data_IF_285828344205
#
_entry.id   IF_285828344205
#
_cell.length_a   1.000
_cell.length_b   1.000
_cell.length_c   1.000
_cell.angle_alpha   90.00
_cell.angle_beta   90.00
_cell.angle_gamma   90.00
#
_symmetry.space_group_name_H-M   'P 1'
#
loop_
_entity.id
_entity.type
_entity.pdbx_description
1 polymer ?
#
# COMPACT_ATOMS: atom_id res chain seq x y z
N UNK A 1 35.06 -2.00 4.48
CA UNK A 1 34.50 -2.99 5.25
C UNK A 1 33.83 -3.82 4.07
N UNK A 2 33.63 -5.39 4.40
CA UNK A 2 33.28 -6.38 3.80
C UNK A 2 32.29 -7.27 4.90
N UNK A 3 31.24 -7.29 3.68
CA UNK A 3 29.64 -7.37 3.82
C UNK A 3 29.66 -8.98 3.32
N UNK A 4 28.68 -10.09 4.24
CA UNK A 4 28.69 -11.05 3.47
C UNK A 4 27.52 -12.08 4.37
N UNK A 5 26.87 -12.42 3.14
CA UNK A 5 25.51 -13.41 3.90
C UNK A 5 25.73 -14.89 3.74
N UNK A 6 25.33 -16.04 4.76
CA UNK A 6 25.04 -17.09 4.42
C UNK A 6 23.54 -17.58 4.68
N UNK A 7 23.34 -18.70 4.48
CA UNK A 7 21.58 -19.36 4.98
C UNK A 7 21.06 -18.44 3.91
N UNK A 8 20.83 -17.23 2.67
CA UNK A 8 19.85 -16.96 1.94
C UNK A 8 19.52 -18.08 1.29
N UNK A 9 17.78 -17.50 0.94
CA UNK A 9 17.13 -18.69 0.05
C UNK A 9 17.78 -18.70 -1.49
N UNK A 10 17.30 -19.93 -1.96
CA UNK A 10 17.43 -19.97 -3.28
C UNK A 10 16.94 -19.21 -4.20
N UNK A 11 17.99 -18.54 -5.06
CA UNK A 11 17.28 -17.24 -5.81
C UNK A 11 17.55 -15.85 -5.55
N UNK A 12 18.43 -15.98 -4.11
CA UNK A 12 18.39 -14.20 -3.52
C UNK A 12 20.16 -14.36 -3.60
N UNK A 13 20.87 -13.06 -3.48
CA UNK A 13 22.31 -12.79 -3.71
C UNK A 13 22.41 -11.46 -3.04
N UNK A 14 23.50 -11.41 -2.24
CA UNK A 14 23.78 -10.19 -2.25
C UNK A 14 25.43 -9.52 -2.78
N UNK A 15 24.98 -8.34 -3.06
CA UNK A 15 26.29 -7.34 -3.52
C UNK A 15 27.40 -7.60 -2.69
N UNK A 16 28.23 -6.55 -3.17
CA UNK A 16 29.40 -6.28 -2.56
C UNK A 16 28.98 -4.68 -1.45
N UNK A 17 27.98 -4.66 -1.89
CA UNK A 17 27.00 -2.99 -1.06
C UNK A 17 26.10 -3.48 0.19
N UNK A 18 26.09 -5.29 -0.25
CA UNK A 18 25.10 -5.48 0.89
C UNK A 18 23.44 -6.25 0.83
N UNK A 19 23.74 -5.45 -0.35
CA UNK A 19 21.91 -5.39 -0.93
C UNK A 19 21.49 -6.61 -1.09
N UNK A 20 20.64 -7.25 -0.51
CA UNK A 20 20.48 -8.63 -1.01
C UNK A 20 18.97 -8.70 -1.98
N UNK A 21 19.39 -9.25 -2.94
CA UNK A 21 18.21 -9.02 -4.46
C UNK A 21 18.02 -10.44 -5.11
N UNK A 22 16.95 -10.13 -6.04
CA UNK A 22 16.86 -11.87 -7.01
C UNK A 22 14.97 -12.26 -6.53
N UNK A 23 14.78 -13.28 -6.65
CA UNK A 23 13.45 -13.95 -6.58
C UNK A 23 13.59 -15.04 -5.87
N UNK A 24 13.00 -15.11 -4.72
CA UNK A 24 12.51 -15.62 -3.46
C UNK A 24 11.85 -16.83 -3.76
N UNK A 25 12.44 -18.06 -3.42
CA UNK A 25 11.65 -19.58 -3.83
C UNK A 25 10.21 -19.08 -3.33
N UNK A 26 9.01 -19.90 -4.56
CA UNK A 26 7.85 -20.34 -4.19
C UNK A 26 7.92 -21.33 -2.81
N UNK A 27 6.40 -21.07 -2.15
CA UNK A 27 6.04 -21.50 -0.85
C UNK A 27 6.78 -20.88 0.88
N UNK A 28 5.70 -21.18 1.64
CA UNK A 28 6.11 -21.54 2.87
C UNK A 28 7.21 -21.41 3.71
N UNK A 29 8.18 -20.80 3.93
CA UNK A 29 9.57 -21.25 4.36
C UNK A 29 9.92 -19.85 5.40
N UNK A 30 10.82 -20.12 6.43
CA UNK A 30 11.61 -19.45 6.82
C UNK A 30 13.07 -19.92 7.17
N UNK A 31 14.08 -19.01 6.86
CA UNK A 31 15.89 -18.96 6.60
C UNK A 31 16.27 -18.31 7.58
N UNK A 32 16.72 -18.99 8.31
CA UNK A 32 17.85 -18.21 9.21
C UNK A 32 19.34 -17.25 8.15
N UNK A 33 19.28 -16.12 7.76
CA UNK A 33 20.62 -15.67 7.18
C UNK A 33 21.53 -15.45 8.42
N UNK A 34 23.03 -15.35 8.48
CA UNK A 34 23.84 -14.88 9.37
C UNK A 34 24.42 -13.79 8.07
N UNK A 35 24.92 -12.23 8.37
CA UNK A 35 25.30 -11.49 8.07
C UNK A 35 26.25 -10.81 9.06
N UNK A 36 27.30 -11.26 8.23
CA UNK A 36 28.76 -10.58 8.58
C UNK A 36 29.19 -9.64 7.95
N UNK A 37 29.36 -8.48 8.51
CA UNK A 37 30.35 -7.62 8.68
C UNK A 37 31.84 -7.67 9.13
N UNK A 38 32.57 -7.17 8.54
CA UNK A 38 34.38 -7.29 9.03
C UNK A 38 35.17 -5.98 8.20
N UNK A 39 36.31 -5.35 9.05
CA UNK A 39 37.01 -4.95 8.77
C UNK A 39 38.02 -4.76 9.58
N UNK A 40 39.37 -4.15 8.90
CA UNK A 40 40.63 -4.02 10.20
C UNK A 40 40.53 -3.94 11.15
N UNK A 41 39.86 -3.76 11.76
CA UNK A 41 39.70 -3.28 13.22
C UNK A 41 38.50 -4.45 13.91
N UNK A 42 38.04 -5.48 13.41
CA UNK A 42 37.01 -6.85 13.70
C UNK A 42 36.07 -7.02 12.71
N UNK A 43 35.35 -8.01 13.19
CA UNK A 43 34.21 -8.55 12.81
C UNK A 43 32.75 -8.61 13.63
N UNK A 44 31.85 -8.24 13.08
CA UNK A 44 30.36 -8.67 13.47
C UNK A 44 29.43 -9.65 13.03
N UNK A 45 28.56 -10.12 14.10
CA UNK A 45 27.93 -10.83 12.94
C UNK A 45 26.13 -10.72 13.35
N UNK A 46 25.47 -10.86 12.42
CA UNK A 46 23.74 -10.83 13.34
C UNK A 46 23.25 -11.47 12.25
N UNK A 47 22.53 -12.34 12.65
CA UNK A 47 21.22 -13.21 12.39
C UNK A 47 19.74 -12.47 11.92
N UNK A 48 19.69 -12.71 10.79
CA UNK A 48 18.00 -12.31 10.16
C UNK A 48 17.31 -13.41 9.63
N UNK A 49 16.65 -13.29 10.35
CA UNK A 49 14.92 -14.16 9.82
C UNK A 49 14.55 -13.84 8.67
N UNK A 50 14.46 -14.10 7.58
CA UNK A 50 14.02 -13.80 5.96
C UNK A 50 12.67 -15.08 6.28
N UNK A 51 11.15 -14.52 6.20
CA UNK A 51 10.05 -15.61 5.71
C UNK A 51 9.56 -15.19 4.62
N UNK A 52 9.45 -16.46 4.01
CA UNK A 52 9.02 -16.39 2.46
C UNK A 52 7.80 -16.91 2.97
N UNK A 53 6.79 -16.59 1.73
CA UNK A 53 5.13 -16.61 1.87
C UNK A 53 4.11 -15.83 1.64
N UNK A 54 2.81 -15.87 2.06
CA UNK A 54 1.91 -15.10 1.66
C UNK A 54 1.47 -14.28 2.53
N UNK A 55 2.19 -14.30 3.94
CA UNK A 55 1.31 -13.19 4.89
C UNK A 55 2.19 -11.67 4.91
N UNK A 56 1.13 -11.29 4.84
CA UNK A 56 1.43 -9.71 4.68
C UNK A 56 1.61 -9.30 6.01
N UNK A 57 2.53 -7.93 6.30
CA UNK A 57 2.62 -7.47 7.54
C UNK A 57 3.31 -8.24 9.01
N UNK A 58 4.17 -8.62 8.54
CA UNK A 58 4.75 -9.55 9.95
C UNK A 58 5.39 -8.75 10.51
N UNK A 59 5.30 -6.88 10.19
CA UNK A 59 5.60 -6.33 11.36
C UNK A 59 5.16 -4.95 11.02
N UNK A 60 4.84 -3.93 11.70
CA UNK A 60 3.84 -2.65 11.32
C UNK A 60 4.23 -2.30 10.10
N UNK A 61 3.30 -1.65 9.04
CA UNK A 61 3.93 -0.93 8.00
C UNK A 61 4.39 -0.07 7.94
N UNK A 62 6.02 -0.08 7.19
CA UNK A 62 6.66 1.17 7.21
C UNK A 62 6.15 2.16 5.52
N UNK A 63 5.88 2.86 5.60
CA UNK A 63 5.76 3.52 4.07
C UNK A 63 5.25 4.70 4.08
N UNK A 64 4.68 5.16 3.05
CA UNK A 64 3.98 6.02 2.86
C UNK A 64 2.76 6.63 2.47
N UNK A 65 1.83 7.32 2.74
CA UNK A 65 0.03 7.39 2.81
C UNK A 65 -0.02 8.65 2.18
N UNK A 66 -0.59 9.08 0.85
CA UNK A 66 -1.21 9.86 0.21
C UNK A 66 -1.84 10.82 0.77
N UNK A 67 -2.71 10.98 1.79
CA UNK A 67 -3.64 11.91 2.21
C UNK A 67 -2.72 13.29 2.97
N UNK A 68 -1.65 13.04 3.49
CA UNK A 68 -0.57 14.30 3.83
C UNK A 68 -0.30 14.97 2.97
N UNK A 69 0.25 13.95 2.29
CA UNK A 69 0.99 14.89 0.94
C UNK A 69 0.00 15.70 -0.41
N UNK A 70 -0.67 14.85 -0.97
CA UNK A 70 -1.89 15.53 -1.88
C UNK A 70 -3.35 15.39 -1.37
N UNK A 71 -3.97 14.59 -0.22
CA UNK A 71 -5.17 14.93 -0.36
C UNK A 71 -6.05 14.40 -1.29
N UNK A 72 -7.37 15.17 -1.47
CA UNK A 72 -7.75 14.87 -2.70
C UNK A 72 -7.37 15.12 -4.04
N UNK A 73 -6.28 15.81 -3.67
CA UNK A 73 -5.57 16.17 -5.42
C UNK A 73 -4.66 14.80 -5.85
N UNK A 74 -4.32 13.26 -4.83
CA UNK A 74 -3.89 11.99 -5.40
C UNK A 74 -4.46 11.74 -6.31
N UNK A 75 -3.47 11.13 -7.34
CA UNK A 75 -4.11 10.45 -8.60
C UNK A 75 -2.48 9.39 -8.70
N UNK A 76 -2.74 8.49 -9.66
CA UNK A 76 -1.65 7.76 -10.46
C UNK A 76 -0.31 8.32 -10.90
N UNK A 77 -0.05 9.63 -11.60
CA UNK A 77 1.22 9.93 -11.34
C UNK A 77 1.42 10.39 -10.37
N UNK A 78 0.95 10.55 -9.05
CA UNK A 78 1.47 11.20 -7.94
C UNK A 78 1.94 10.13 -6.94
N UNK A 79 1.43 8.83 -7.15
CA UNK A 79 1.31 7.49 -6.52
C UNK A 79 2.98 7.14 -7.40
N UNK A 80 3.24 7.26 -8.32
CA UNK A 80 4.22 6.36 -9.36
C UNK A 80 5.35 7.46 -8.87
N UNK A 81 5.19 8.57 -8.93
CA UNK A 81 6.47 9.57 -8.92
C UNK A 81 7.24 9.30 -7.57
N UNK A 82 5.85 9.17 -6.45
CA UNK A 82 6.34 8.84 -5.31
C UNK A 82 7.23 7.34 -4.88
N UNK A 83 6.68 6.63 -5.10
CA UNK A 83 7.44 5.17 -5.65
C UNK A 83 8.32 5.13 -6.05
N UNK A 84 8.92 5.94 -7.14
CA UNK A 84 10.15 6.27 -7.88
C UNK A 84 11.25 6.79 -6.45
N UNK A 85 10.80 7.83 -6.11
CA UNK A 85 11.58 8.50 -5.23
C UNK A 85 11.95 7.69 -4.13
N UNK A 86 11.35 6.76 -3.46
CA UNK A 86 11.47 5.88 -2.49
C UNK A 86 12.74 4.81 -2.80
N UNK A 87 12.77 4.51 -4.10
CA UNK A 87 14.03 3.67 -4.43
C UNK A 87 14.84 4.19 -4.78
N UNK A 88 14.28 5.88 -5.47
CA UNK A 88 16.20 6.46 -5.84
C UNK A 88 16.42 7.24 -4.48
N UNK A 89 16.01 7.09 -3.45
CA UNK A 89 16.52 7.89 -2.10
C UNK A 89 17.21 6.52 -1.17
N UNK A 90 16.88 5.50 -1.22
CA UNK A 90 16.96 4.06 -0.98
C UNK A 90 16.65 3.67 0.20
N UNK A 91 14.90 4.23 0.61
CA UNK A 91 14.24 4.51 1.80
C UNK A 91 13.61 2.76 1.52
N UNK A 92 13.48 1.99 0.55
CA UNK A 92 12.95 0.73 0.33
C UNK A 92 14.17 -0.09 0.81
N UNK A 93 15.47 0.22 0.75
CA UNK A 93 16.62 -0.60 1.64
C UNK A 93 16.80 -0.73 3.28
N UNK A 94 15.51 0.75 3.87
CA UNK A 94 15.65 0.71 5.21
C UNK A 94 13.96 0.47 5.83
N UNK A 95 13.54 -0.38 4.73
CA UNK A 95 12.29 -0.83 5.24
C UNK A 95 11.16 -0.26 5.07
N UNK A 96 11.09 0.95 4.13
CA UNK A 96 10.21 1.44 3.93
C UNK A 96 9.61 0.97 2.24
N UNK A 97 8.64 0.31 2.38
CA UNK A 97 8.24 -0.50 1.27
C UNK A 97 7.09 -0.55 0.97
N UNK A 98 6.07 0.28 1.72
CA UNK A 98 4.99 0.38 1.76
C UNK A 98 4.27 1.71 0.97
N UNK A 99 3.10 1.86 -0.26
CA UNK A 99 2.92 2.90 -0.85
C UNK A 99 1.20 2.75 -0.51
N UNK A 100 0.84 3.63 0.15
CA UNK A 100 -0.60 3.55 0.40
C UNK A 100 -1.57 4.68 -0.45
N UNK A 101 -2.41 4.09 -1.20
CA UNK A 101 -3.64 5.07 -1.27
C UNK A 101 -4.18 5.59 -0.32
N UNK A 102 -4.44 6.52 0.29
CA UNK A 102 -5.42 6.68 1.34
C UNK A 102 -7.06 7.18 0.23
N UNK A 103 -7.99 7.94 0.96
CA UNK A 103 -9.01 8.31 0.09
C UNK A 103 -8.70 8.76 -1.22
N UNK A 104 -10.15 8.93 -2.02
CA UNK A 104 -10.24 9.55 -3.01
C UNK A 104 -9.60 9.40 -4.40
N UNK A 105 -9.30 7.84 -4.11
CA UNK A 105 -9.18 6.64 -5.43
C UNK A 105 -10.40 6.41 -6.15
N UNK A 106 -11.89 5.89 -5.93
CA UNK A 106 -12.80 5.24 -5.70
C UNK A 106 -13.69 6.38 -6.68
N UNK A 107 -13.95 5.07 -7.77
CA UNK A 107 -15.35 5.63 -8.66
C UNK A 107 -16.24 4.76 -8.44
N UNK A 108 -16.50 4.32 -9.62
CA UNK A 108 -18.04 4.04 -9.46
C UNK A 108 -17.82 2.31 -9.06
N UNK A 109 -18.88 1.73 -9.15
CA UNK A 109 -19.04 -0.03 -8.67
C UNK A 109 -19.05 -0.68 -10.03
N UNK A 110 -18.74 -1.64 -10.52
CA UNK A 110 -18.51 -1.96 -11.54
C UNK A 110 -17.65 -3.24 -12.08
N UNK A 111 -17.48 -3.92 -13.30
CA UNK A 111 -17.04 -5.19 -13.01
C UNK A 111 -17.70 -6.33 -13.20
N UNK A 112 -17.03 -7.57 -13.05
CA UNK A 112 -17.59 -8.80 -12.90
C UNK A 112 -18.20 -9.01 -10.95
N UNK A 113 -17.45 -8.22 -10.51
CA UNK A 113 -17.77 -8.48 -9.28
C UNK A 113 -18.55 -7.44 -8.63
N UNK A 114 -18.82 -6.08 -9.34
CA UNK A 114 -19.60 -4.86 -8.63
C UNK A 114 -18.63 -4.29 -7.78
N UNK A 115 -17.53 -4.97 -7.57
CA UNK A 115 -16.15 -4.01 -7.00
C UNK A 115 -16.46 -2.06 -7.08
N UNK A 116 -15.57 -1.56 -6.30
CA UNK A 116 -15.49 -0.41 -6.80
C UNK A 116 -14.14 -0.36 -7.61
N UNK A 117 -14.63 0.37 -8.70
CA UNK A 117 -13.58 0.69 -9.84
C UNK A 117 -12.49 1.91 -9.58
N UNK A 118 -11.50 2.27 -10.02
CA UNK A 118 -10.81 3.13 -9.80
C UNK A 118 -11.69 4.64 -10.81
N UNK A 119 -11.27 5.94 -10.04
CA UNK A 119 -11.81 7.13 -10.64
C UNK A 119 -10.92 7.40 -11.88
N UNK A 120 -11.20 8.75 -12.62
CA UNK A 120 -10.19 8.98 -13.60
C UNK A 120 -8.99 9.21 -13.31
N UNK A 121 -8.80 9.26 -11.80
CA UNK A 121 -7.40 9.96 -11.70
C UNK A 121 -6.14 8.74 -11.64
N UNK A 122 -6.82 7.62 -11.52
CA UNK A 122 -6.24 6.50 -11.60
C UNK A 122 -6.66 5.61 -13.13
N UNK A 123 -6.47 5.99 -14.14
CA UNK A 123 -6.48 5.65 -14.88
C UNK A 123 -6.56 3.62 -15.82
N UNK A 124 -5.02 3.61 -14.99
CA UNK A 124 -4.88 2.06 -15.27
C UNK A 124 -4.15 1.68 -13.75
N UNK A 125 -4.91 1.50 -12.72
CA UNK A 125 -4.61 1.13 -11.10
C UNK A 125 -4.09 -0.31 -11.40
N UNK A 126 -4.27 -0.93 -12.18
CA UNK A 126 -3.54 -2.74 -12.45
C UNK A 126 -2.23 -2.03 -12.80
N UNK A 127 -1.92 -1.16 -14.02
CA UNK A 127 -0.33 -1.14 -14.44
C UNK A 127 0.48 -0.52 -13.07
N UNK A 128 -0.22 0.69 -12.73
CA UNK A 128 0.07 1.24 -11.50
C UNK A 128 0.81 0.83 -10.66
N UNK A 129 0.35 -0.68 -10.11
CA UNK A 129 0.58 -1.40 -8.93
C UNK A 129 1.59 -2.32 -9.20
N UNK A 130 1.47 -3.34 -10.50
CA UNK A 130 2.55 -3.91 -11.43
C UNK A 130 3.59 -3.37 -10.96
N UNK A 131 4.25 -1.63 -11.48
CA UNK A 131 5.16 -1.13 -11.73
C UNK A 131 5.60 -0.73 -10.17
N UNK A 132 4.88 -0.42 -9.24
CA UNK A 132 5.04 -0.71 -7.99
C UNK A 132 5.35 -1.94 -7.35
N UNK A 133 4.98 -2.75 -7.30
CA UNK A 133 5.33 -4.32 -7.22
C UNK A 133 6.88 -4.43 -8.04
N UNK A 134 7.09 -4.45 -9.10
CA UNK A 134 8.34 -4.76 -10.05
C UNK A 134 9.41 -3.76 -9.11
N UNK A 135 9.31 -2.74 -8.46
CA UNK A 135 10.46 -1.83 -7.91
C UNK A 135 10.18 -2.74 -6.36
N UNK A 136 10.10 -3.78 -5.88
CA UNK A 136 10.05 -4.41 -4.67
C UNK A 136 8.95 -3.85 -3.54
N UNK A 137 8.26 -3.13 -3.72
CA UNK A 137 7.23 -2.15 -2.86
C UNK A 137 5.71 -2.77 -3.19
N UNK A 138 5.14 -2.59 -1.87
CA UNK A 138 3.56 -3.01 -1.78
C UNK A 138 2.44 -1.86 -1.92
N UNK A 139 1.41 -2.26 -2.66
CA UNK A 139 0.41 -1.11 -2.60
C UNK A 139 -0.45 -1.44 -1.69
N UNK A 140 -1.25 -0.29 -0.43
CA UNK A 140 -2.26 -0.85 0.09
C UNK A 140 -3.20 0.67 -0.70
N UNK A 141 -4.35 0.21 -0.37
CA UNK A 141 -5.58 1.38 -0.71
C UNK A 141 -6.43 1.42 0.77
N UNK A 142 -7.03 2.47 0.70
CA UNK A 142 -8.23 2.73 1.80
C UNK A 142 -9.30 2.33 0.93
N UNK A 143 -10.36 2.05 1.88
CA UNK A 143 -11.55 2.30 2.20
C UNK A 143 -12.54 1.93 3.84
N UNK A 144 -13.87 2.38 3.36
CA UNK A 144 -14.52 2.09 4.68
C UNK A 144 -15.42 0.66 4.65
N UNK A 145 -16.32 0.70 6.30
CA UNK A 145 -17.09 -0.44 5.89
C UNK A 145 -18.11 0.50 5.57
N UNK A 146 -18.46 1.58 5.53
CA UNK A 146 -19.49 2.35 5.30
C UNK A 146 -20.35 2.76 3.92
N UNK A 147 -20.90 3.21 3.62
CA UNK A 147 -21.64 3.71 2.35
C UNK A 147 -20.79 4.84 1.84
N UNK A 148 -19.94 5.84 2.58
CA UNK A 148 -19.28 6.26 1.55
C UNK A 148 -17.65 6.29 2.60
N UNK A 149 -16.70 6.58 1.86
CA UNK A 149 -15.46 7.45 2.86
C UNK A 149 -15.81 8.57 3.38
N UNK A 150 -14.51 8.88 4.37
CA UNK A 150 -14.47 10.36 5.04
C UNK A 150 -14.25 11.34 3.95
N UNK A 151 -13.73 11.56 2.72
CA UNK A 151 -13.82 12.52 2.01
C UNK A 151 -15.31 12.74 1.08
N UNK A 152 -16.03 11.60 0.92
CA UNK A 152 -17.19 11.63 0.15
C UNK A 152 -17.23 10.49 -1.01
N UNK A 153 -16.09 10.01 -0.96
CA UNK A 153 -16.30 8.46 -1.66
C UNK A 153 -16.94 7.48 -1.80
N UNK A 154 -17.08 6.84 -2.66
CA UNK A 154 -17.42 5.75 -2.58
C UNK A 154 -16.99 4.61 -1.62
N UNK A 155 -17.90 3.95 -0.29
CA UNK A 155 -17.18 2.68 0.94
C UNK A 155 -17.43 1.73 0.19
N UNK A 156 -17.12 0.44 1.29
CA UNK A 156 -17.22 -0.58 0.72
C UNK A 156 -19.05 -1.79 1.20
N UNK A 157 -19.97 -0.35 2.03
CA UNK A 157 -20.94 -1.32 2.41
C UNK A 157 -21.93 -1.75 1.44
N UNK A 158 -21.85 -1.68 0.25
CA UNK A 158 -23.09 -1.83 -0.63
C UNK A 158 -22.77 -2.31 -1.97
N UNK A 159 -21.91 -3.45 -1.88
CA UNK A 159 -21.33 -4.59 -2.59
C UNK A 159 -22.30 -4.75 -3.88
N UNK A 160 -23.25 -4.44 -4.23
CA UNK A 160 -24.20 -4.87 -5.03
C UNK A 160 -24.70 -3.28 -5.87
N UNK A 161 -24.22 -2.34 -5.26
CA UNK A 161 -24.82 -1.01 -5.43
C UNK A 161 -24.36 -0.20 -7.11
N UNK A 162 -24.91 -0.01 -8.25
CA UNK A 162 -24.47 0.17 -9.14
C UNK A 162 -24.19 1.90 -9.39
N UNK A 163 -24.56 2.91 -8.26
CA UNK A 163 -24.39 4.04 -8.13
C UNK A 163 -23.27 4.46 -7.17
N UNK A 164 -22.41 5.64 -7.37
CA UNK A 164 -21.96 6.62 -6.39
C UNK A 164 -22.50 6.90 -5.22
N UNK A 165 -21.61 7.10 -4.21
CA UNK A 165 -21.66 7.77 -3.13
C UNK A 165 -22.84 8.99 -3.33
N UNK A 166 -22.65 10.00 -4.36
CA UNK A 166 -23.00 11.41 -4.25
C UNK A 166 -24.48 11.28 -4.83
N UNK A 167 -24.97 9.62 -5.51
CA UNK A 167 -26.21 9.44 -5.65
C UNK A 167 -27.39 9.09 -4.29
N UNK A 168 -26.31 8.35 -3.91
CA UNK A 168 -26.95 7.94 -2.20
C UNK A 168 -26.67 8.90 -1.20
N UNK A 169 -26.08 10.02 -1.25
CA UNK A 169 -26.00 10.70 0.05
C UNK A 169 -27.53 11.56 0.14
N UNK A 170 -27.70 12.12 1.10
CA UNK A 170 -29.24 12.97 1.62
C UNK A 170 -28.54 14.11 1.07
N UNK A 171 -29.32 15.03 0.10
CA UNK A 171 -28.68 16.40 -0.12
C UNK A 171 -28.44 17.11 0.95
N UNK A 172 -27.81 18.42 0.80
CA UNK A 172 -27.38 19.11 1.84
C UNK A 172 -28.46 19.94 2.56
N UNK A 173 -29.35 20.19 1.74
CA UNK A 173 -30.42 20.84 2.51
C UNK A 173 -31.56 19.71 3.12
N UNK A 174 -31.10 18.83 2.86
CA UNK A 174 -32.14 18.00 3.76
C UNK A 174 -31.54 17.43 4.88
N UNK A 175 -30.13 17.35 5.38
CA UNK A 175 -29.45 16.37 5.83
C UNK A 175 -29.80 17.10 7.73
N UNK A 176 -29.95 16.15 8.21
CA UNK A 176 -30.27 16.22 9.78
C UNK A 176 -29.18 15.53 10.64
N UNK A 177 -28.71 16.20 11.92
CA UNK A 177 -27.36 15.52 13.05
C UNK A 177 -27.73 14.08 12.91
N UNK A 178 -28.62 13.75 12.76
CA UNK A 178 -28.87 12.12 13.18
C UNK A 178 -28.15 11.29 12.73
N UNK A 179 -28.64 11.82 10.54
CA UNK A 179 -28.23 10.88 9.76
C UNK A 179 -26.76 11.00 9.21
N UNK A 180 -25.65 11.75 10.26
CA UNK A 180 -24.60 11.40 10.00
C UNK A 180 -23.77 9.99 10.23
N UNK A 181 -22.87 9.90 10.02
CA UNK A 181 -22.31 8.24 10.04
C UNK A 181 -21.64 8.60 11.28
N UNK A 182 -21.57 7.71 12.52
CA UNK A 182 -20.56 7.50 13.52
C UNK A 182 -18.91 7.39 13.03
N UNK A 183 -18.41 8.19 13.13
CA UNK A 183 -17.03 8.42 12.99
C UNK A 183 -16.12 8.88 12.06
N UNK A 184 -17.45 9.53 10.57
CA UNK A 184 -16.98 10.24 9.95
C UNK A 184 -17.00 11.19 9.99
N UNK A 185 -16.42 12.35 8.78
CA UNK A 185 -15.77 13.83 8.98
C UNK A 185 -17.45 14.63 9.39
N UNK A 186 -17.66 15.54 9.61
CA UNK A 186 -19.03 16.37 9.73
C UNK A 186 -19.54 16.59 8.04
N UNK A 187 -20.88 16.38 7.69
CA UNK A 187 -21.30 17.05 6.13
C UNK A 187 -21.68 15.05 5.52
N UNK A 188 -20.87 14.27 6.15
CA UNK A 188 -20.75 12.66 5.41
C UNK A 188 -22.31 12.27 6.16
N UNK A 189 -23.28 12.42 4.90
CA UNK A 189 -24.90 11.84 5.97
C UNK A 189 -25.39 10.56 4.57
N UNK A 190 -25.91 9.86 5.16
CA UNK A 190 -26.49 8.59 4.15
C UNK A 190 -27.77 8.96 4.75
N UNK A 191 -28.53 8.22 3.48
CA UNK A 191 -30.46 7.91 3.18
C UNK A 191 -30.21 6.43 3.89
N UNK A 192 -31.08 6.40 4.88
CA UNK A 192 -32.07 5.20 5.25
C UNK A 192 -32.62 4.37 4.87
#
# INVERSE_FOLDING_TARGET
MKIQATGLPPGLKMDSRGLIAGTAPSGKREYKVNIQASNRHGKDMKELVLKVGDELCLTPPMGWSSWYSYSEAVGQDNVLKTARLFVERGLVNHGWAYINIDDCWQGRRGGKYGAIQPNKRFPDMKAMCDAIHAMGMKVGIYSTPWMGTYAGFIGGSAPNAKSDYGEMAIPEKERKQEDQIFGSYPGVHRRK
#
